data_IF_604231179466
#
_entry.id   IF_604231179466
#
_cell.length_a   1.000
_cell.length_b   1.000
_cell.length_c   1.000
_cell.angle_alpha   90.00
_cell.angle_beta   90.00
_cell.angle_gamma   90.00
#
_symmetry.space_group_name_H-M   'P 1'
#
loop_
_entity.id
_entity.type
_entity.pdbx_description
1 polymer ?
#
# COMPACT_ATOMS: atom_id res chain seq x y z
N UNK A 1 9.75 20.64 27.10
CA UNK A 1 8.99 19.20 26.43
C UNK A 1 10.47 18.66 26.09
N UNK A 2 10.68 17.45 25.89
CA UNK A 2 11.21 16.80 25.30
C UNK A 2 10.55 15.87 23.92
N UNK A 3 11.44 16.50 22.96
CA UNK A 3 11.62 16.30 21.64
C UNK A 3 11.16 14.81 20.90
N UNK A 4 9.75 14.26 21.37
CA UNK A 4 9.87 12.92 21.40
C UNK A 4 9.69 12.53 19.87
N UNK A 5 11.04 13.01 19.07
CA UNK A 5 11.10 12.76 17.74
C UNK A 5 11.65 11.29 17.39
N UNK A 6 11.30 9.99 16.96
CA UNK A 6 11.71 8.85 16.92
C UNK A 6 12.49 9.18 15.57
N UNK A 7 13.65 8.30 15.83
CA UNK A 7 14.59 8.36 14.38
C UNK A 7 14.74 6.78 13.60
N UNK A 8 14.79 6.59 12.45
CA UNK A 8 14.88 5.54 12.01
C UNK A 8 15.52 5.45 10.38
N UNK A 9 16.21 5.08 10.21
CA UNK A 9 17.06 4.63 8.54
C UNK A 9 16.20 4.68 7.69
N UNK A 10 14.94 4.01 7.59
CA UNK A 10 14.21 4.22 6.27
C UNK A 10 12.69 3.89 6.79
N UNK A 11 12.18 4.84 6.72
CA UNK A 11 10.43 5.16 6.56
C UNK A 11 9.85 4.82 5.46
N UNK A 12 8.79 3.55 5.65
CA UNK A 12 8.20 3.16 4.10
C UNK A 12 6.37 3.99 4.19
N UNK A 13 5.93 4.73 3.51
CA UNK A 13 4.22 4.78 3.84
C UNK A 13 3.77 4.55 2.69
N UNK A 14 2.86 3.50 3.12
CA UNK A 14 1.53 2.63 2.83
C UNK A 14 2.21 1.10 2.26
N UNK A 15 1.23 0.08 2.47
CA UNK A 15 1.20 -1.15 2.89
C UNK A 15 0.31 -1.48 2.01
N UNK A 16 0.51 -1.35 0.42
CA UNK A 16 0.23 -2.11 -0.53
C UNK A 16 1.11 -2.67 -1.31
N UNK A 17 1.35 -3.54 -2.00
CA UNK A 17 2.26 -4.72 -2.92
C UNK A 17 3.44 -4.00 -2.50
N UNK A 18 3.71 -2.62 -3.01
CA UNK A 18 4.69 -2.11 -3.47
C UNK A 18 5.90 -1.71 -1.95
N UNK A 19 4.73 -1.32 -1.26
CA UNK A 19 5.29 -0.93 0.49
C UNK A 19 5.94 -2.20 1.26
N UNK A 20 5.25 -3.34 0.93
CA UNK A 20 5.59 -4.56 1.99
C UNK A 20 6.63 -5.12 1.22
N UNK A 21 6.93 -4.80 -0.35
CA UNK A 21 7.74 -5.48 -1.33
C UNK A 21 9.17 -4.73 -0.68
N UNK A 22 9.10 -3.03 -0.82
CA UNK A 22 10.06 -2.41 0.10
C UNK A 22 10.71 -3.05 0.94
N UNK A 23 9.47 -2.65 1.94
CA UNK A 23 9.84 -3.34 3.67
C UNK A 23 10.32 -4.99 3.49
N UNK A 24 10.61 -6.17 2.70
CA UNK A 24 11.14 -6.78 2.40
C UNK A 24 12.68 -6.78 2.14
N UNK A 25 13.01 -6.32 1.03
CA UNK A 25 14.19 -5.82 0.39
C UNK A 25 14.93 -4.61 1.52
N UNK A 26 14.72 -4.09 2.14
CA UNK A 26 14.90 -2.77 3.46
C UNK A 26 15.41 -3.54 4.39
N UNK A 27 14.43 -4.76 4.71
CA UNK A 27 15.00 -5.26 6.00
C UNK A 27 16.15 -6.43 5.75
N UNK A 28 16.06 -6.85 4.16
CA UNK A 28 16.87 -7.61 4.05
C UNK A 28 18.18 -7.08 3.75
N UNK A 29 18.56 -5.93 3.59
CA UNK A 29 19.48 -5.18 3.49
C UNK A 29 20.27 -4.64 5.02
N UNK A 30 19.23 -4.46 6.06
CA UNK A 30 19.63 -4.32 7.38
C UNK A 30 19.27 -2.83 7.63
N UNK A 31 18.32 -2.48 7.00
CA UNK A 31 17.95 -0.69 6.85
C UNK A 31 17.10 -0.58 8.02
N UNK A 32 16.63 -1.85 8.87
CA UNK A 32 15.63 -1.73 9.98
C UNK A 32 14.16 -0.97 9.33
N UNK A 33 13.54 -1.35 8.51
CA UNK A 33 12.53 -0.34 7.52
C UNK A 33 11.70 -0.19 8.48
N UNK A 34 10.90 0.65 9.13
CA UNK A 34 9.58 0.89 9.47
C UNK A 34 8.44 1.64 8.32
N UNK A 35 7.53 0.43 8.67
CA UNK A 35 6.39 1.23 7.22
C UNK A 35 5.17 1.89 8.59
N UNK A 36 4.63 2.81 7.78
CA UNK A 36 3.05 2.96 8.18
C UNK A 36 1.99 2.57 7.55
N UNK A 37 1.10 1.65 7.51
CA UNK A 37 0.26 1.44 6.67
C UNK A 37 -0.97 2.08 6.37
N UNK A 38 -1.40 3.28 7.08
CA UNK A 38 -1.71 4.15 6.47
C UNK A 38 -3.56 3.63 6.49
N UNK A 39 -4.69 4.21 5.97
CA UNK A 39 -5.97 3.91 6.64
C UNK A 39 -6.58 2.86 6.41
N UNK A 40 -5.76 1.99 5.11
CA UNK A 40 -6.33 0.92 4.53
C UNK A 40 -5.37 0.28 4.47
N UNK A 41 -4.71 -0.73 5.52
CA UNK A 41 -3.86 -1.82 5.85
C UNK A 41 -3.93 -2.66 4.52
N UNK A 42 -2.91 -3.22 3.60
CA UNK A 42 -2.58 -4.04 2.55
C UNK A 42 -2.80 -3.08 1.18
N UNK A 43 -3.65 -2.04 1.15
CA UNK A 43 -4.03 -1.04 0.28
C UNK A 43 -5.50 -1.59 -1.01
N UNK A 44 -5.46 -1.52 -2.23
CA UNK A 44 -6.53 -1.75 -3.42
C UNK A 44 -7.03 -3.41 -2.81
N UNK A 45 -5.73 -4.49 -2.90
CA UNK A 45 -5.87 -5.47 -2.89
C UNK A 45 -6.57 -6.21 -2.08
N UNK A 46 -6.93 -5.62 -0.87
CA UNK A 46 -7.73 -6.36 0.55
C UNK A 46 -9.49 -5.99 0.28
N UNK A 47 -9.68 -5.15 -0.80
CA UNK A 47 -10.94 -4.51 -1.41
C UNK A 47 -10.95 -5.34 -2.47
N UNK A 48 -10.53 -6.33 -3.51
CA UNK A 48 -10.50 -7.05 -4.57
C UNK A 48 -11.01 -8.51 -4.10
N UNK A 49 -11.89 -9.53 -5.12
CA UNK A 49 -11.89 -10.92 -4.85
C UNK A 49 -10.63 -11.32 -5.45
N UNK A 50 -10.53 -12.17 -6.79
CA UNK A 50 -9.37 -12.89 -7.02
C UNK A 50 -8.60 -11.98 -8.25
N UNK A 51 -6.94 -12.64 -7.32
CA UNK A 51 -6.13 -11.61 -8.18
C UNK A 51 -5.18 -13.38 -9.18
N UNK A 52 -5.65 -12.95 -10.49
CA UNK A 52 -4.96 -14.17 -11.26
C UNK A 52 -3.58 -13.50 -11.79
N UNK A 53 -3.50 -11.80 -12.10
CA UNK A 53 -2.67 -11.83 -12.58
C UNK A 53 -0.79 -11.67 -11.58
N UNK A 54 -0.51 -11.48 -10.31
CA UNK A 54 0.23 -11.51 -9.60
C UNK A 54 1.36 -13.10 -10.09
N UNK A 55 2.42 -12.69 -10.72
CA UNK A 55 3.15 -14.04 -10.68
C UNK A 55 3.60 -14.62 -9.18
N UNK A 56 3.59 -16.04 -9.28
CA UNK A 56 3.71 -16.72 -7.94
C UNK A 56 2.49 -18.07 -7.56
N UNK A 57 1.59 -16.88 -7.78
CA UNK A 57 -0.09 -17.95 -7.88
C UNK A 57 -1.02 -18.48 -9.21
N UNK A 58 -0.96 -19.58 -9.10
CA UNK A 58 -1.14 -19.93 -10.56
C UNK A 58 -2.41 -20.29 -11.01
N UNK A 59 -3.12 -20.81 -9.78
CA UNK A 59 -4.42 -20.94 -9.21
C UNK A 59 -5.13 -19.93 -8.92
N UNK A 60 -4.51 -18.02 -8.90
CA UNK A 60 -5.29 -16.96 -8.42
C UNK A 60 -4.98 -17.12 -7.06
N UNK A 61 -5.25 -16.05 -5.90
CA UNK A 61 -5.44 -15.73 -4.43
C UNK A 61 -6.55 -14.81 -4.87
N UNK A 62 -7.20 -15.16 -3.24
CA UNK A 62 -7.91 -13.81 -3.06
C UNK A 62 -7.06 -12.84 -2.90
N UNK A 63 -7.25 -11.34 -2.98
CA UNK A 63 -6.89 -10.51 -2.65
C UNK A 63 -5.90 -10.15 -1.62
N UNK A 64 -7.12 -10.12 -0.40
CA UNK A 64 -7.01 -10.32 1.02
C UNK A 64 -5.89 -10.83 1.71
N UNK A 65 -5.75 -12.32 1.09
CA UNK A 65 -5.19 -13.48 1.71
C UNK A 65 -3.72 -13.49 1.11
N UNK A 66 -3.29 -12.56 -0.23
CA UNK A 66 -2.01 -12.05 -0.64
C UNK A 66 -1.77 -10.97 0.06
N UNK A 67 -2.29 -10.63 0.64
CA UNK A 67 -1.64 -8.92 1.21
C UNK A 67 -1.63 -9.71 2.44
N UNK A 68 -2.26 -10.17 3.58
CA UNK A 68 -2.00 -11.20 4.55
C UNK A 68 -0.62 -11.84 4.55
N UNK A 69 0.08 -12.41 3.17
CA UNK A 69 1.07 -13.04 3.23
C UNK A 69 2.32 -12.25 3.10
N UNK A 70 1.88 -10.92 1.92
CA UNK A 70 2.93 -10.12 2.36
C UNK A 70 3.48 -9.30 3.34
N UNK A 71 2.04 -9.33 4.22
CA UNK A 71 2.58 -8.21 5.60
C UNK A 71 3.39 -9.47 6.99
N UNK A 72 3.55 -10.33 6.20
CA UNK A 72 3.85 -11.96 7.69
C UNK A 72 5.19 -11.65 6.73
N UNK A 73 5.20 -11.64 5.20
CA UNK A 73 6.27 -12.50 4.76
C UNK A 73 7.78 -11.06 5.42
N UNK A 74 7.12 -9.71 5.23
CA UNK A 74 7.70 -8.23 5.79
C UNK A 74 7.90 -8.41 7.01
N UNK A 75 7.36 -8.76 7.73
CA UNK A 75 7.60 -8.80 9.28
C UNK A 75 8.77 -9.76 9.98
N UNK A 76 8.77 -11.37 8.92
CA UNK A 76 9.25 -12.55 8.97
C UNK A 76 10.95 -11.83 8.63
N UNK A 77 10.80 -10.72 7.67
CA UNK A 77 12.52 -10.19 7.63
C UNK A 77 12.91 -9.24 8.67
N UNK A 78 12.30 -8.84 9.22
CA UNK A 78 12.07 -8.19 10.34
C UNK A 78 11.76 -6.79 9.79
N UNK A 79 11.10 -6.14 8.78
CA UNK A 79 10.40 -4.73 8.88
C UNK A 79 9.72 -4.59 10.30
N UNK A 80 9.39 -3.62 10.97
CA UNK A 80 8.74 -3.00 11.97
C UNK A 80 7.22 -1.85 11.03
N UNK A 81 6.19 -3.04 11.49
CA UNK A 81 4.90 -2.56 10.81
C UNK A 81 4.00 -1.68 11.69
N UNK A 82 3.66 -0.82 11.38
CA UNK A 82 2.45 -0.01 12.10
C UNK A 82 1.73 0.55 11.54
N UNK A 83 0.19 0.92 12.42
CA UNK A 83 -0.78 1.64 12.31
C UNK A 83 -0.41 3.12 12.33
N UNK A 84 -1.07 4.14 11.42
CA UNK A 84 -0.89 5.09 11.50
C UNK A 84 -0.84 6.17 9.84
N UNK A 85 -1.22 6.89 9.74
CA UNK A 85 -1.43 7.82 8.84
C UNK A 85 -0.66 8.71 8.94
N UNK A 86 0.08 9.30 8.06
CA UNK A 86 1.48 10.31 7.44
C UNK A 86 0.10 11.27 6.83
N UNK A 87 0.59 12.59 7.83
CA UNK A 87 -0.66 13.49 7.49
C UNK A 87 0.35 14.84 7.24
N UNK A 88 1.68 14.70 7.65
CA UNK A 88 2.30 16.05 6.71
C UNK A 88 4.03 15.25 6.70
N UNK A 89 4.12 16.05 5.81
CA UNK A 89 5.73 15.50 5.24
C UNK A 89 6.77 17.28 5.19
N UNK A 90 8.07 17.26 5.66
CA UNK A 90 9.18 18.11 5.40
C UNK A 90 10.09 17.26 4.59
N UNK A 91 10.50 17.54 3.69
CA UNK A 91 11.09 16.60 2.43
C UNK A 91 12.74 17.52 2.43
N UNK A 92 12.39 18.97 2.73
CA UNK A 92 13.49 20.27 1.97
C UNK A 92 15.14 19.60 2.46
N UNK A 93 15.40 18.78 3.43
CA UNK A 93 16.80 18.56 4.29
C UNK A 93 16.42 17.12 5.19
N UNK A 94 17.46 16.47 4.82
CA UNK A 94 17.54 15.20 5.73
C UNK A 94 17.91 15.77 7.39
N UNK A 95 17.73 15.10 8.35
CA UNK A 95 17.16 13.46 8.53
C UNK A 95 15.15 14.00 7.88
N UNK A 96 14.74 13.58 7.10
CA UNK A 96 13.55 13.87 6.40
C UNK A 96 12.31 13.80 7.56
N UNK A 97 11.17 14.81 7.62
CA UNK A 97 10.20 14.45 8.82
C UNK A 97 8.84 13.97 8.27
N UNK A 98 8.20 13.31 9.08
CA UNK A 98 7.31 13.17 8.70
C UNK A 98 5.95 12.72 9.86
N UNK A 99 5.24 13.58 9.61
CA UNK A 99 3.95 13.91 10.86
C UNK A 99 2.60 12.58 11.22
N UNK A 100 2.87 11.63 11.60
CA UNK A 100 2.05 10.50 11.74
C UNK A 100 0.34 10.49 12.90
N UNK A 101 -0.54 10.71 12.24
CA UNK A 101 -1.65 10.96 13.02
C UNK A 101 -1.51 12.37 13.89
N UNK A 102 -0.50 13.50 13.26
CA UNK A 102 -0.95 15.26 14.00
C UNK A 102 0.17 14.96 15.10
N UNK A 103 0.36 13.65 15.65
CA UNK A 103 1.19 13.86 17.16
C UNK A 103 2.59 13.64 17.18
N UNK A 104 2.59 12.54 16.01
CA UNK A 104 4.16 11.96 16.29
C UNK A 104 4.86 12.15 15.51
N UNK A 105 6.51 12.53 15.46
CA UNK A 105 7.05 12.84 14.56
C UNK A 105 8.51 11.97 14.09
N UNK A 106 8.36 11.16 12.83
CA UNK A 106 9.66 10.12 12.77
C UNK A 106 10.52 11.33 11.32
N UNK A 107 11.72 11.32 12.10
CA UNK A 107 12.91 11.87 11.56
C UNK A 107 13.42 10.39 11.05
N UNK A 108 13.18 10.46 9.48
CA UNK A 108 14.09 9.16 9.06
C UNK A 108 15.53 9.93 7.78
N UNK A 109 16.30 8.88 7.72
CA UNK A 109 17.26 9.20 6.75
C UNK A 109 16.77 9.26 5.49
N UNK A 110 16.21 8.57 5.00
CA UNK A 110 15.33 7.99 3.67
C UNK A 110 13.98 7.58 3.96
N UNK A 111 13.18 7.97 2.94
CA UNK A 111 11.78 7.74 2.57
C UNK A 111 10.97 6.84 1.42
N UNK A 112 10.58 6.27 1.51
CA UNK A 112 9.92 5.39 0.21
C UNK A 112 8.53 5.81 0.13
N UNK A 113 7.73 6.49 -0.76
CA UNK A 113 6.65 7.19 -0.87
C UNK A 113 5.94 5.41 -1.70
N UNK A 114 5.09 5.19 -0.63
CA UNK A 114 4.38 3.86 -1.84
C UNK A 114 2.58 3.87 -1.41
N UNK A 115 2.13 5.08 -1.40
CA UNK A 115 0.67 5.54 -0.98
C UNK A 115 -0.63 4.81 -2.13
N UNK A 116 0.29 4.52 -3.36
CA UNK A 116 -0.69 3.88 -4.39
C UNK A 116 -1.98 4.80 -4.81
N UNK A 117 -3.28 4.81 -5.15
CA UNK A 117 -3.35 5.64 -5.91
C UNK A 117 -5.15 5.40 -5.94
N UNK A 118 -6.02 5.51 -5.85
CA UNK A 118 -7.72 5.60 -6.12
C UNK A 118 -7.83 5.73 -7.33
N UNK A 119 -9.23 4.99 -7.91
CA UNK A 119 -10.04 5.23 -8.75
C UNK A 119 -10.57 6.85 -8.98
N UNK A 120 -10.56 7.03 -10.20
CA UNK A 120 -11.40 8.43 -10.32
C UNK A 120 -13.07 7.84 -10.65
N UNK A 121 -13.74 8.05 -10.11
CA UNK A 121 -15.50 7.53 -10.29
C UNK A 121 -15.94 9.40 -11.26
N UNK A 122 -17.23 8.83 -11.68
CA UNK A 122 -17.88 10.06 -12.43
C UNK A 122 -18.29 10.64 -11.70
N UNK A 123 -18.97 9.45 -10.23
CA UNK A 123 -19.53 10.18 -9.15
C UNK A 123 -21.16 10.02 -9.47
N UNK A 124 -21.21 8.94 -10.71
CA UNK A 124 -22.91 8.61 -10.43
C UNK A 124 -23.52 7.25 -10.14
N UNK A 125 -24.41 7.71 -9.05
CA UNK A 125 -25.13 5.94 -8.57
C UNK A 125 -24.45 4.68 -9.05
N UNK A 126 -25.18 4.36 -10.58
CA UNK A 126 -24.96 3.75 -11.38
C UNK A 126 -23.35 3.32 -11.58
N UNK A 127 -22.47 3.72 -10.91
CA UNK A 127 -21.33 3.41 -10.78
C UNK A 127 -20.91 2.19 -9.57
N UNK A 128 -21.49 2.56 -8.47
CA UNK A 128 -20.88 1.79 -6.97
C UNK A 128 -21.97 0.40 -7.89
N UNK A 129 -23.53 0.87 -7.88
CA UNK A 129 -24.02 -0.03 -8.25
C UNK A 129 -23.71 -1.28 -9.28
N UNK A 130 -22.73 -0.68 -10.46
CA UNK A 130 -22.66 -1.83 -11.27
C UNK A 130 -21.05 -2.19 -10.95
N UNK A 131 -20.04 -1.39 -10.56
CA UNK A 131 -18.74 -2.09 -10.16
C UNK A 131 -18.62 -3.45 -9.68
N UNK A 132 -17.77 -3.92 -10.42
CA UNK A 132 -17.75 -5.52 -10.63
C UNK A 132 -18.89 -6.49 -11.44
N UNK A 133 -20.00 -5.38 -12.26
CA UNK A 133 -21.37 -6.27 -12.84
C UNK A 133 -20.90 -5.36 -14.34
N UNK A 134 -19.66 -4.86 -14.47
CA UNK A 134 -20.20 -4.39 -15.98
C UNK A 134 -19.47 -2.59 -15.89
N UNK A 135 -18.99 -2.36 -15.04
CA UNK A 135 -18.46 -0.99 -14.71
C UNK A 135 -17.26 -1.27 -13.92
N UNK A 136 -16.46 -0.88 -14.26
CA UNK A 136 -14.52 -0.84 -13.94
C UNK A 136 -13.79 0.37 -14.07
N UNK A 137 -13.16 0.58 -13.11
CA UNK A 137 -12.36 1.60 -13.46
C UNK A 137 -10.61 0.91 -13.28
N UNK A 138 -10.11 -0.17 -13.91
CA UNK A 138 -9.37 -0.59 -14.09
C UNK A 138 -9.18 -1.65 -15.54
N UNK A 139 -8.88 -1.64 -16.23
CA UNK A 139 -9.45 -2.10 -17.75
C UNK A 139 -8.02 -3.57 -17.78
N UNK A 140 -7.23 -3.09 -16.87
CA UNK A 140 -5.97 -4.42 -17.00
C UNK A 140 -6.56 -5.13 -15.40
N UNK A 141 -7.50 -4.62 -14.74
CA UNK A 141 -7.97 -5.92 -13.83
C UNK A 141 -9.10 -6.55 -14.86
N UNK A 142 -9.79 -6.00 -14.78
CA UNK A 142 -10.95 -6.87 -15.63
C UNK A 142 -11.64 -6.86 -16.64
N UNK A 143 -10.66 -6.06 -17.66
CA UNK A 143 -10.86 -6.38 -19.39
C UNK A 143 -10.74 -7.86 -20.14
N UNK A 144 -10.07 -8.18 -19.41
CA UNK A 144 -10.22 -9.82 -19.46
C UNK A 144 -11.46 -11.06 -19.35
N UNK A 145 -12.46 -10.54 -18.19
CA UNK A 145 -13.59 -11.41 -18.23
C UNK A 145 -14.60 -10.39 -19.53
N UNK A 146 -13.85 -9.73 -20.31
CA UNK A 146 -15.08 -8.92 -21.21
C UNK A 146 -14.77 -9.49 -22.38
N UNK A 147 -13.88 -10.58 -22.67
CA UNK A 147 -13.22 -10.78 -23.95
C UNK A 147 -14.41 -11.25 -24.70
N UNK A 148 -14.27 -10.55 -26.10
CA UNK A 148 -15.54 -10.85 -27.26
C UNK A 148 -16.67 -9.96 -26.89
N UNK A 149 -16.55 -9.02 -25.90
CA UNK A 149 -18.05 -7.98 -25.85
C UNK A 149 -17.55 -6.86 -26.11
N UNK A 150 -18.27 -6.23 -26.50
CA UNK A 150 -18.46 -4.72 -26.86
C UNK A 150 -18.04 -3.80 -26.01
N UNK A 151 -17.08 -3.49 -25.10
CA UNK A 151 -16.86 -2.60 -24.35
C UNK A 151 -16.66 -0.71 -24.56
N UNK A 152 -16.48 -0.11 -23.52
CA UNK A 152 -16.74 1.73 -24.23
C UNK A 152 -15.82 1.98 -22.75
#
# INVERSE_FOLDING_TARGET
MENNNEKVQCLIIGSGPAGYTAAIYAARANLKPVLYQGIQPGGQLTITTEVENYPGYPEGIQGPDMMANFEKQAERMGADIRYGLATKVDFIEPPYKVWIDEEKIIEAETVIISTGASAKWLGLESEQRLNGYGVSACAVCDGFFFKNKDVV
#
